data_IF_056425615121
#
_entry.id   IF_056425615121
#
_cell.length_a   1.000
_cell.length_b   1.000
_cell.length_c   1.000
_cell.angle_alpha   90.00
_cell.angle_beta   90.00
_cell.angle_gamma   90.00
#
_symmetry.space_group_name_H-M   'P 1'
#
loop_
_entity.id
_entity.type
_entity.pdbx_description
1 polymer ?
#
# COMPACT_ATOMS: atom_id res chain seq x y z
N UNK A 1 43.41 37.09 22.48
CA UNK A 1 44.98 38.17 22.24
C UNK A 1 44.72 37.79 24.32
N UNK A 2 45.21 36.90 25.34
CA UNK A 2 45.37 37.36 26.83
C UNK A 2 46.64 36.96 26.83
N UNK A 3 47.13 38.66 27.13
CA UNK A 3 48.32 38.79 27.57
C UNK A 3 49.17 38.03 28.79
N UNK A 4 49.80 36.97 29.11
CA UNK A 4 49.91 37.08 30.56
C UNK A 4 50.33 37.85 31.14
N UNK A 5 49.92 38.26 32.21
CA UNK A 5 50.56 39.22 33.09
C UNK A 5 51.69 38.78 33.72
N UNK A 6 53.11 39.08 33.35
CA UNK A 6 54.34 38.57 34.08
C UNK A 6 54.23 39.32 35.26
N UNK A 7 54.32 38.95 36.34
CA UNK A 7 54.45 39.83 37.90
C UNK A 7 55.99 39.07 38.15
N UNK A 8 56.56 40.04 38.02
CA UNK A 8 57.80 40.40 38.22
C UNK A 8 57.79 40.36 39.91
N UNK A 9 58.08 39.33 40.74
CA UNK A 9 58.66 39.41 42.23
C UNK A 9 59.59 40.48 42.51
N UNK A 10 60.78 40.30 41.93
CA UNK A 10 61.63 41.24 42.39
C UNK A 10 61.55 42.61 41.87
N UNK A 11 60.78 43.26 41.41
CA UNK A 11 60.81 44.40 41.37
C UNK A 11 59.45 44.94 42.11
N UNK A 12 58.76 44.59 42.12
CA UNK A 12 57.92 44.47 43.45
C UNK A 12 58.16 44.26 44.61
N UNK A 13 58.92 43.72 45.29
CA UNK A 13 59.78 43.33 46.90
C UNK A 13 60.50 45.07 47.01
N UNK A 14 61.14 45.50 45.75
CA UNK A 14 62.17 46.26 45.66
C UNK A 14 61.15 47.57 45.74
N UNK A 15 60.14 47.97 45.40
CA UNK A 15 58.97 48.98 45.44
C UNK A 15 58.39 49.14 46.65
N UNK A 16 57.72 47.78 47.09
CA UNK A 16 57.20 47.72 48.27
C UNK A 16 58.78 48.41 49.86
N UNK A 17 60.12 47.92 49.31
CA UNK A 17 61.03 48.57 50.52
C UNK A 17 61.17 49.40 50.62
N UNK A 18 60.92 50.49 48.89
CA UNK A 18 61.28 51.64 48.81
C UNK A 18 60.15 52.33 49.20
N UNK A 19 59.52 51.88 49.64
CA UNK A 19 57.49 52.05 50.10
C UNK A 19 58.09 52.25 51.46
N UNK A 20 58.93 52.03 52.26
CA UNK A 20 58.98 51.53 53.63
C UNK A 20 58.56 50.54 54.62
N UNK A 21 58.03 49.62 53.94
CA UNK A 21 58.22 47.87 54.50
C UNK A 21 59.41 47.27 54.60
N UNK A 22 59.72 46.94 55.69
CA UNK A 22 60.74 46.25 56.19
C UNK A 22 61.17 45.10 54.63
N UNK A 23 62.32 45.04 54.37
CA UNK A 23 63.03 43.95 53.05
C UNK A 23 62.25 42.76 53.34
N UNK A 24 62.67 42.00 54.58
CA UNK A 24 61.78 40.56 54.76
C UNK A 24 60.38 40.51 54.62
N UNK A 25 60.07 41.68 54.72
CA UNK A 25 58.24 41.34 55.27
C UNK A 25 58.14 42.01 53.43
N UNK A 26 58.50 42.95 52.80
CA UNK A 26 58.65 43.09 51.35
C UNK A 26 58.41 42.08 50.26
N UNK A 27 59.36 41.52 50.46
CA UNK A 27 59.99 40.01 50.17
C UNK A 27 58.89 38.64 49.93
N UNK A 28 58.36 38.85 51.22
CA UNK A 28 57.44 37.88 52.04
C UNK A 28 56.02 37.94 51.16
N UNK A 29 55.29 39.53 50.66
CA UNK A 29 54.45 39.77 50.16
C UNK A 29 54.81 39.85 48.87
N UNK A 30 55.90 39.75 48.50
CA UNK A 30 55.97 39.23 47.14
C UNK A 30 55.99 38.47 46.47
N UNK A 31 56.51 37.53 47.18
CA UNK A 31 56.70 35.66 47.39
C UNK A 31 55.15 34.99 46.88
N UNK A 32 54.15 35.96 48.07
CA UNK A 32 52.66 34.84 48.62
C UNK A 32 52.04 35.61 47.09
N UNK A 33 52.18 37.02 46.99
CA UNK A 33 51.12 37.22 45.84
C UNK A 33 51.41 36.56 44.10
N UNK A 34 53.02 36.70 44.03
CA UNK A 34 53.89 35.75 43.15
C UNK A 34 53.37 34.21 42.83
N UNK A 35 53.11 33.24 44.36
CA UNK A 35 52.59 32.14 44.10
C UNK A 35 51.17 31.90 43.75
N UNK A 36 49.91 33.04 44.27
CA UNK A 36 48.69 33.14 43.84
C UNK A 36 48.32 34.04 42.30
N UNK A 37 49.34 34.50 42.08
CA UNK A 37 49.61 34.69 40.53
C UNK A 37 49.88 34.00 39.57
N UNK A 38 50.75 32.77 40.14
CA UNK A 38 51.06 31.44 39.13
C UNK A 38 50.16 30.38 39.29
N UNK A 39 49.27 30.66 40.16
CA UNK A 39 48.08 29.71 40.26
C UNK A 39 47.03 29.77 39.44
N UNK A 40 46.86 31.24 39.61
CA UNK A 40 45.88 32.19 38.28
C UNK A 40 46.35 31.29 36.48
N UNK A 41 47.37 31.99 35.99
CA UNK A 41 47.74 31.43 35.21
C UNK A 41 47.76 30.27 35.01
N UNK A 42 47.79 28.68 35.91
CA UNK A 42 47.75 27.58 35.80
C UNK A 42 46.29 27.29 35.05
N UNK A 43 45.30 27.58 36.15
CA UNK A 43 43.73 27.81 36.01
C UNK A 43 43.20 28.24 34.26
N UNK A 44 43.69 29.35 33.93
CA UNK A 44 43.94 29.76 32.77
C UNK A 44 43.95 28.46 31.67
N UNK A 45 45.22 27.73 32.13
CA UNK A 45 45.77 27.10 30.91
C UNK A 45 44.47 25.24 30.96
N UNK A 46 44.41 25.50 32.16
CA UNK A 46 43.69 24.13 32.34
C UNK A 46 41.93 24.50 31.47
N UNK A 47 41.59 25.51 32.05
CA UNK A 47 40.44 26.26 31.02
C UNK A 47 40.30 26.72 29.68
N UNK A 48 41.57 26.79 29.10
CA UNK A 48 41.87 26.63 27.94
C UNK A 48 41.99 24.80 27.17
N UNK A 49 42.26 24.25 27.94
CA UNK A 49 42.30 22.96 27.87
C UNK A 49 40.76 22.27 27.69
N UNK A 50 40.55 22.65 28.84
CA UNK A 50 38.91 21.94 28.48
C UNK A 50 38.26 22.24 27.61
N UNK A 51 37.90 24.09 27.24
CA UNK A 51 37.53 25.04 26.35
C UNK A 51 37.91 23.81 24.87
N UNK A 52 39.54 23.70 24.67
CA UNK A 52 39.54 22.82 23.44
C UNK A 52 38.90 21.28 23.46
N UNK A 53 39.10 20.55 24.40
CA UNK A 53 38.50 19.46 24.38
C UNK A 53 36.62 18.88 24.54
N UNK A 54 36.09 20.15 24.83
CA UNK A 54 34.42 20.53 24.99
C UNK A 54 34.25 20.73 23.46
N UNK A 55 34.94 21.51 22.76
CA UNK A 55 34.93 21.72 20.92
C UNK A 55 35.26 20.42 20.47
N UNK A 56 36.41 19.27 20.86
CA UNK A 56 36.47 18.51 20.35
C UNK A 56 34.89 17.36 20.26
N UNK A 57 34.78 16.97 21.31
CA UNK A 57 33.44 16.62 21.93
C UNK A 57 32.35 16.93 20.86
N UNK A 58 31.92 18.47 20.72
CA UNK A 58 30.95 19.00 19.92
C UNK A 58 31.09 18.26 18.98
N UNK A 59 32.29 18.68 17.86
CA UNK A 59 32.38 17.89 16.84
C UNK A 59 32.44 16.68 16.70
N UNK A 60 33.00 15.87 17.40
CA UNK A 60 32.49 14.38 17.54
C UNK A 60 31.06 13.99 17.63
N UNK A 61 30.31 14.75 18.07
CA UNK A 61 29.09 14.28 18.27
C UNK A 61 28.12 15.33 17.08
N UNK A 62 28.53 16.18 16.76
CA UNK A 62 27.99 17.05 15.51
C UNK A 62 27.75 15.87 14.14
N UNK A 63 29.37 14.89 13.92
CA UNK A 63 29.84 14.16 12.87
C UNK A 63 28.85 12.72 13.11
N UNK A 64 28.62 12.84 14.47
CA UNK A 64 27.83 11.23 14.73
C UNK A 64 26.36 11.88 14.69
N UNK A 65 25.93 12.52 14.79
CA UNK A 65 24.75 12.40 13.88
C UNK A 65 24.56 13.04 12.96
N UNK A 66 25.15 13.52 12.22
CA UNK A 66 24.96 14.20 10.66
C UNK A 66 25.30 12.29 10.31
N UNK A 67 26.24 11.27 10.50
CA UNK A 67 25.89 10.32 10.13
C UNK A 67 25.04 8.95 10.23
N UNK A 68 24.46 9.74 11.64
CA UNK A 68 23.49 8.70 11.67
C UNK A 68 22.02 9.60 11.01
N UNK A 69 21.71 10.78 10.88
CA UNK A 69 20.76 10.86 10.19
C UNK A 69 20.78 10.70 9.07
N UNK A 70 22.54 11.05 8.12
CA UNK A 70 21.81 10.24 6.48
C UNK A 70 21.61 8.52 6.78
N UNK A 71 22.28 7.96 7.94
CA UNK A 71 21.85 6.65 7.70
C UNK A 71 20.36 6.29 7.64
N UNK A 72 19.59 7.03 8.52
CA UNK A 72 18.46 7.22 8.24
C UNK A 72 17.63 7.93 7.02
N UNK A 73 17.80 8.30 6.64
CA UNK A 73 17.77 9.17 5.57
C UNK A 73 17.78 7.88 4.21
N UNK A 74 18.77 7.21 4.25
CA UNK A 74 18.99 6.15 3.20
C UNK A 74 18.11 4.99 3.27
N UNK A 75 17.32 4.95 4.85
CA UNK A 75 16.58 3.43 5.18
C UNK A 75 15.44 4.27 5.12
N UNK A 76 14.89 5.45 4.67
CA UNK A 76 13.69 5.94 4.50
C UNK A 76 13.75 6.02 3.07
N UNK A 77 14.63 6.10 2.45
CA UNK A 77 14.60 6.40 0.57
C UNK A 77 14.48 4.63 0.23
N UNK A 78 15.63 3.61 0.97
CA UNK A 78 14.75 2.22 1.19
C UNK A 78 13.69 1.35 1.03
N UNK A 79 12.94 2.00 2.25
CA UNK A 79 11.31 1.57 2.72
C UNK A 79 10.47 2.13 1.33
N UNK A 80 10.85 3.48 1.22
CA UNK A 80 9.77 4.02 0.28
C UNK A 80 9.88 3.18 -0.98
N UNK A 81 11.07 3.06 -1.48
CA UNK A 81 11.16 1.91 -2.76
C UNK A 81 10.56 0.70 -2.63
N UNK A 82 10.88 -0.09 -1.43
CA UNK A 82 10.56 -1.47 -1.31
C UNK A 82 9.01 -1.07 -0.86
N UNK A 83 8.24 0.21 -0.45
CA UNK A 83 6.69 0.41 -0.25
C UNK A 83 6.21 0.42 -1.86
N UNK A 84 6.97 1.22 -3.16
CA UNK A 84 6.36 1.78 -4.28
C UNK A 84 6.53 -0.10 -5.23
N UNK A 85 7.65 -0.94 -4.78
CA UNK A 85 7.44 -2.21 -5.37
C UNK A 85 6.31 -3.37 -4.99
N UNK A 86 5.85 -3.28 -3.62
CA UNK A 86 4.86 -3.37 -3.11
C UNK A 86 3.18 -3.60 -3.50
N UNK A 87 3.60 -2.27 -3.97
CA UNK A 87 2.17 -1.11 -4.31
C UNK A 87 1.92 -1.70 -6.09
N UNK A 88 3.04 -1.58 -6.89
CA UNK A 88 2.63 -2.26 -8.07
C UNK A 88 2.74 -3.66 -7.87
N UNK A 89 3.28 -4.37 -7.35
CA UNK A 89 2.89 -5.84 -7.30
C UNK A 89 1.79 -6.44 -6.51
N UNK A 90 0.97 -5.59 -5.98
CA UNK A 90 -0.35 -5.72 -5.33
C UNK A 90 -1.57 -5.46 -6.47
N UNK A 91 -1.05 -4.37 -7.29
CA UNK A 91 -1.86 -3.17 -8.34
C UNK A 91 -2.19 -4.56 -9.33
N UNK A 92 -0.68 -5.18 -10.04
CA UNK A 92 -0.48 -6.34 -11.07
C UNK A 92 -1.31 -7.65 -10.47
N UNK A 93 -1.43 -8.26 -9.69
CA UNK A 93 -2.09 -9.08 -8.48
C UNK A 93 -3.79 -9.03 -8.88
N UNK A 94 -4.29 -7.47 -8.26
CA UNK A 94 -5.18 -7.36 -8.62
C UNK A 94 -5.96 -7.78 -9.98
N UNK A 95 -5.53 -6.58 -10.56
CA UNK A 95 -5.88 -7.14 -11.94
C UNK A 95 -5.82 -8.65 -12.57
N UNK A 96 -4.76 -9.07 -12.59
CA UNK A 96 -4.46 -10.44 -13.12
C UNK A 96 -6.16 -11.50 -12.62
N UNK A 97 -6.27 -11.26 -10.99
CA UNK A 97 -8.10 -11.37 -10.74
C UNK A 97 -9.06 -10.74 -11.57
N UNK A 98 -8.84 -10.37 -11.85
CA UNK A 98 -10.20 -9.69 -12.15
C UNK A 98 -10.41 -9.72 -13.16
N UNK A 99 -9.43 -10.02 -14.22
CA UNK A 99 -9.41 -10.45 -15.71
C UNK A 99 -9.92 -11.75 -15.60
N UNK A 100 -9.16 -12.62 -14.61
CA UNK A 100 -9.60 -14.33 -14.36
C UNK A 100 -10.75 -14.25 -13.76
N UNK A 101 -11.31 -13.51 -12.88
CA UNK A 101 -13.12 -13.09 -12.71
C UNK A 101 -14.07 -13.01 -14.00
N UNK A 102 -13.40 -12.17 -14.60
CA UNK A 102 -13.91 -11.46 -16.44
C UNK A 102 -14.57 -12.53 -16.84
N UNK A 103 -12.95 -13.60 -17.09
CA UNK A 103 -13.13 -14.33 -17.98
C UNK A 103 -14.15 -15.86 -17.51
N UNK A 104 -14.03 -15.80 -15.99
CA UNK A 104 -15.04 -17.00 -15.70
C UNK A 104 -16.52 -16.77 -15.50
N UNK A 105 -16.77 -15.13 -15.51
CA UNK A 105 -18.52 -14.51 -15.82
C UNK A 105 -18.72 -15.20 -17.37
N UNK A 106 -18.17 -14.50 -17.87
CA UNK A 106 -18.19 -15.03 -19.62
C UNK A 106 -18.61 -16.35 -19.97
N UNK A 107 -17.58 -17.21 -19.29
CA UNK A 107 -17.69 -18.23 -19.75
C UNK A 107 -19.25 -19.31 -18.68
N UNK A 108 -19.77 -18.77 -18.07
CA UNK A 108 -20.75 -18.92 -17.72
C UNK A 108 -21.70 -18.51 -17.93
N UNK A 109 -21.35 -17.11 -18.78
CA UNK A 109 -23.04 -16.86 -19.13
C UNK A 109 -23.07 -17.43 -20.88
N UNK A 110 -21.80 -17.93 -21.45
CA UNK A 110 -22.21 -18.90 -22.53
C UNK A 110 -22.57 -20.26 -22.69
N UNK A 111 -22.13 -20.44 -21.47
CA UNK A 111 -22.74 -21.81 -21.14
C UNK A 111 -23.95 -21.88 -20.59
N UNK A 112 -24.75 -20.69 -19.81
CA UNK A 112 -25.96 -20.52 -19.70
C UNK A 112 -26.85 -20.18 -20.76
N UNK A 113 -26.40 -19.26 -21.77
CA UNK A 113 -26.58 -19.38 -23.13
C UNK A 113 -27.11 -21.01 -23.77
N UNK A 114 -26.04 -21.23 -24.16
CA UNK A 114 -26.32 -22.77 -25.14
C UNK A 114 -27.27 -23.46 -23.83
N UNK A 115 -27.33 -23.76 -22.80
CA UNK A 115 -28.04 -24.42 -21.69
C UNK A 115 -29.65 -23.97 -22.05
N UNK A 116 -29.96 -22.77 -22.40
CA UNK A 116 -31.01 -21.96 -23.04
C UNK A 116 -31.54 -22.52 -24.33
N UNK A 117 -30.48 -22.23 -24.96
CA UNK A 117 -31.08 -22.86 -26.45
C UNK A 117 -31.44 -23.95 -26.91
N UNK A 118 -30.76 -25.01 -26.22
CA UNK A 118 -31.03 -26.33 -26.47
C UNK A 118 -32.36 -26.95 -25.66
N UNK A 119 -32.69 -26.46 -24.43
CA UNK A 119 -33.90 -26.02 -24.08
C UNK A 119 -35.06 -25.85 -24.76
N UNK A 120 -34.96 -24.68 -24.90
CA UNK A 120 -36.02 -24.38 -26.62
C UNK A 120 -36.15 -25.30 -27.19
N UNK A 121 -34.54 -26.04 -28.06
CA UNK A 121 -35.07 -26.77 -29.27
C UNK A 121 -35.76 -27.79 -28.49
N UNK A 122 -35.88 -28.06 -27.13
CA UNK A 122 -36.21 -29.47 -26.77
C UNK A 122 -37.56 -29.25 -26.60
N UNK A 123 -38.04 -27.96 -26.56
CA UNK A 123 -39.38 -27.84 -26.52
C UNK A 123 -40.31 -27.51 -28.07
N UNK A 124 -39.24 -27.03 -28.53
CA UNK A 124 -40.01 -26.90 -30.00
C UNK A 124 -39.81 -28.19 -30.44
N UNK A 125 -39.28 -29.43 -30.45
CA UNK A 125 -39.29 -30.71 -30.91
C UNK A 125 -40.52 -31.13 -29.94
N UNK A 126 -40.97 -31.13 -29.00
CA UNK A 126 -42.05 -31.21 -28.07
C UNK A 126 -43.31 -30.78 -28.52
N UNK A 127 -43.37 -29.35 -28.81
CA UNK A 127 -44.29 -28.79 -29.71
C UNK A 127 -44.58 -29.40 -30.94
N UNK A 128 -43.70 -29.43 -31.79
CA UNK A 128 -43.88 -30.16 -33.23
C UNK A 128 -44.61 -31.96 -32.97
N UNK A 129 -44.02 -32.47 -32.43
CA UNK A 129 -44.35 -33.70 -32.07
C UNK A 129 -46.29 -33.70 -31.58
N UNK A 130 -46.04 -33.01 -30.90
CA UNK A 130 -47.56 -33.10 -30.28
C UNK A 130 -48.80 -32.46 -31.77
N UNK A 131 -48.33 -31.36 -32.16
CA UNK A 131 -49.09 -30.75 -33.46
C UNK A 131 -49.31 -32.12 -34.67
N UNK A 132 -48.38 -32.66 -34.64
CA UNK A 132 -47.73 -33.81 -35.48
C UNK A 132 -49.34 -34.87 -35.11
N UNK A 133 -49.38 -35.43 -33.82
CA UNK A 133 -50.24 -36.12 -33.00
C UNK A 133 -51.81 -35.69 -33.39
N UNK A 134 -51.74 -34.18 -33.61
CA UNK A 134 -53.00 -33.38 -33.85
C UNK A 134 -54.01 -33.71 -35.06
N UNK A 135 -53.08 -33.25 -35.82
CA UNK A 135 -53.24 -33.37 -37.24
C UNK A 135 -54.01 -34.97 -37.56
N UNK A 136 -52.61 -36.20 -37.39
CA UNK A 136 -53.14 -37.47 -37.55
C UNK A 136 -54.49 -37.86 -37.02
N UNK A 137 -54.56 -37.22 -35.64
CA UNK A 137 -56.25 -37.08 -34.55
C UNK A 137 -57.31 -37.05 -35.89
N UNK A 138 -57.03 -35.48 -36.19
CA UNK A 138 -58.07 -34.72 -36.97
C UNK A 138 -58.26 -35.11 -38.36
N UNK A 139 -57.53 -36.04 -38.74
CA UNK A 139 -57.39 -36.18 -40.04
C UNK A 139 -58.04 -37.92 -40.18
N UNK A 140 -57.67 -38.97 -39.08
CA UNK A 140 -58.71 -40.03 -38.90
C UNK A 140 -60.18 -39.81 -38.44
N UNK A 141 -60.66 -38.80 -37.53
CA UNK A 141 -61.70 -38.59 -37.14
C UNK A 141 -62.52 -37.69 -38.34
N UNK A 142 -62.02 -37.02 -39.54
CA UNK A 142 -62.48 -36.42 -40.37
C UNK A 142 -62.72 -37.56 -41.27
N UNK A 143 -61.79 -38.65 -41.51
CA UNK A 143 -62.28 -39.90 -42.70
C UNK A 143 -63.34 -40.55 -41.80
N UNK A 144 -63.72 -40.81 -40.68
CA UNK A 144 -64.52 -41.27 -40.05
C UNK A 144 -65.66 -40.46 -40.22
N UNK A 145 -65.77 -39.30 -40.43
CA UNK A 145 -67.08 -38.70 -40.29
C UNK A 145 -66.79 -38.76 -42.08
N UNK A 146 -66.44 -38.84 -43.03
CA UNK A 146 -66.71 -38.66 -44.28
C UNK A 146 -67.23 -39.90 -44.83
N UNK A 147 -66.85 -41.07 -43.97
CA UNK A 147 -67.41 -42.61 -44.12
C UNK A 147 -68.85 -42.67 -43.57
N UNK A 148 -68.99 -42.36 -42.33
CA UNK A 148 -70.38 -42.01 -41.97
C UNK A 148 -71.35 -41.29 -42.94
N UNK A 149 -70.66 -39.76 -43.30
CA UNK A 149 -71.97 -39.00 -43.94
C UNK A 149 -72.23 -40.36 -46.01
N UNK A 150 -70.96 -40.61 -45.86
CA UNK A 150 -71.39 -41.33 -47.36
C UNK A 150 -72.14 -43.02 -47.37
N UNK A 151 -72.17 -43.37 -46.01
CA UNK A 151 -72.94 -44.29 -45.76
C UNK A 151 -74.50 -43.54 -45.30
N UNK A 152 -74.57 -42.75 -44.82
CA UNK A 152 -76.15 -41.77 -45.04
C UNK A 152 -76.54 -41.42 -46.28
N UNK A 153 -75.78 -41.06 -47.01
CA UNK A 153 -76.35 -40.48 -48.24
C UNK A 153 -76.77 -41.85 -49.18
N UNK A 154 -76.22 -42.72 -49.07
CA UNK A 154 -76.53 -44.02 -49.65
C UNK A 154 -77.30 -44.31 -48.88
N UNK A 155 -77.91 -44.73 -47.66
CA UNK A 155 -78.90 -45.01 -47.11
C UNK A 155 -80.09 -44.64 -47.79
N UNK A 156 -80.02 -42.89 -47.15
CA UNK A 156 -81.11 -41.78 -47.84
C UNK A 156 -81.65 -42.15 -49.25
N UNK A 157 -80.97 -42.50 -50.13
CA UNK A 157 -80.77 -42.67 -51.58
C UNK A 157 -81.70 -43.94 -51.67
N UNK A 158 -81.24 -45.09 -50.78
CA UNK A 158 -82.10 -46.43 -51.17
C UNK A 158 -83.52 -46.03 -51.16
N UNK A 159 -83.61 -45.40 -49.34
CA UNK A 159 -85.05 -44.86 -49.19
C UNK A 159 -86.34 -44.50 -50.25
N UNK A 160 -85.82 -43.78 -50.82
CA UNK A 160 -85.97 -42.32 -51.51
C UNK A 160 -86.56 -43.40 -52.87
N UNK A 161 -85.69 -44.03 -53.18
CA UNK A 161 -86.12 -45.03 -54.92
C UNK A 161 -87.13 -46.50 -54.11
N UNK A 162 -86.96 -46.69 -52.91
CA UNK A 162 -88.15 -47.87 -52.71
C UNK A 162 -89.64 -46.97 -52.37
N UNK A 163 -89.27 -45.81 -52.15
CA UNK A 163 -90.63 -44.91 -52.02
C UNK A 163 -90.99 -44.62 -53.52
N UNK A 164 -90.53 -44.40 -54.70
CA UNK A 164 -91.06 -43.89 -55.40
C UNK A 164 -91.37 -45.10 -56.60
N UNK A 165 -91.11 -46.13 -55.95
CA UNK A 165 -91.46 -47.83 -56.79
C UNK A 165 -92.51 -48.16 -55.95
N UNK A 166 -93.12 -47.45 -55.22
CA UNK A 166 -94.43 -47.97 -54.76
C UNK A 166 -95.73 -47.29 -55.07
#
# INVERSE_FOLDING_TARGET
MHMPIQFDTLDYAKRLASAGVPTPQAEAHAAALGEVLGSAVVVHGELAALERNLLGEINLVTQKVDTRTHALDMKIDALELKLDTRIDALELKLDTKIDALEQKFDTRIDLLEQKFDARIDTLDQKFDARLERLDLRHGADMKHVYWMMSTLILLNLGILSKLMLQ
#
